data_IF_472156433817
#
_entry.id   IF_472156433817
#
_cell.length_a   1.000
_cell.length_b   1.000
_cell.length_c   1.000
_cell.angle_alpha   90.00
_cell.angle_beta   90.00
_cell.angle_gamma   90.00
#
_symmetry.space_group_name_H-M   'P 1'
#
loop_
_entity.id
_entity.type
_entity.pdbx_description
1 polymer ?
#
# COMPACT_ATOMS: atom_id res chain seq x y z
N UNK A 1 6.13 19.24 19.56
CA UNK A 1 5.13 20.36 18.77
C UNK A 1 3.52 20.32 19.49
N UNK A 2 2.71 20.68 19.59
CA UNK A 2 1.75 21.07 19.75
C UNK A 2 0.74 21.45 19.12
N UNK A 3 -0.13 19.93 18.60
CA UNK A 3 -1.07 20.47 17.31
C UNK A 3 -1.29 18.85 16.83
N UNK A 4 -2.86 18.84 16.41
CA UNK A 4 -3.48 17.10 15.90
C UNK A 4 -3.18 16.94 14.16
N UNK A 5 -2.66 17.92 13.52
CA UNK A 5 -2.30 18.13 12.30
C UNK A 5 -0.87 17.86 12.01
N UNK A 6 -0.12 17.24 13.03
CA UNK A 6 1.45 16.62 12.38
C UNK A 6 1.39 15.80 11.92
N UNK A 7 2.66 15.70 10.84
CA UNK A 7 2.35 14.57 9.69
C UNK A 7 3.45 14.16 10.49
N UNK A 8 4.03 12.63 9.67
CA UNK A 8 4.73 11.14 10.04
C UNK A 8 4.81 10.76 8.70
N UNK A 9 5.87 10.02 8.31
CA UNK A 9 6.03 9.33 7.13
C UNK A 9 5.57 7.73 7.37
N UNK A 10 4.81 7.34 6.32
CA UNK A 10 4.14 5.80 6.43
C UNK A 10 5.46 5.01 6.32
N UNK A 11 6.42 5.36 5.73
CA UNK A 11 8.18 4.70 5.85
C UNK A 11 8.99 5.60 6.57
N UNK A 12 9.59 5.30 7.16
CA UNK A 12 10.48 6.09 8.27
C UNK A 12 11.83 5.79 7.66
N UNK A 13 12.21 4.53 6.87
CA UNK A 13 13.21 4.38 6.27
C UNK A 13 13.67 5.62 5.05
N UNK A 14 12.67 5.00 3.91
CA UNK A 14 12.57 5.95 2.67
C UNK A 14 11.05 6.65 2.18
N UNK A 15 10.78 7.64 2.96
CA UNK A 15 9.37 8.18 2.92
C UNK A 15 9.05 8.02 1.64
N UNK A 16 10.07 8.83 0.49
CA UNK A 16 9.83 9.22 -0.62
C UNK A 16 9.89 8.09 -1.81
N UNK A 17 10.41 7.14 -1.62
CA UNK A 17 10.38 6.18 -2.79
C UNK A 17 9.86 4.77 -2.30
N UNK A 18 9.33 4.02 -3.56
CA UNK A 18 9.02 2.87 -3.52
C UNK A 18 9.82 2.07 -3.30
N UNK A 19 10.20 1.23 -2.46
CA UNK A 19 10.83 -0.48 -2.32
C UNK A 19 10.12 -0.88 -1.27
N UNK A 20 10.98 -1.60 -0.75
CA UNK A 20 10.65 -2.61 0.46
C UNK A 20 11.20 -2.03 2.12
N UNK A 21 11.33 -1.08 2.09
CA UNK A 21 12.15 -0.47 3.30
C UNK A 21 10.33 -0.53 4.36
N UNK A 22 9.33 -0.70 3.80
CA UNK A 22 7.97 -0.69 4.07
C UNK A 22 8.19 -2.13 5.08
N UNK A 23 8.30 -3.02 4.89
CA UNK A 23 8.51 -4.39 4.92
C UNK A 23 9.23 -4.56 5.88
N UNK A 24 10.85 -4.43 6.18
CA UNK A 24 11.51 -4.00 6.79
C UNK A 24 11.01 -3.06 7.78
N UNK A 25 10.38 -2.12 7.39
CA UNK A 25 9.68 -1.60 9.03
C UNK A 25 8.92 -2.46 9.75
N UNK A 26 7.67 -3.24 9.25
CA UNK A 26 7.25 -3.85 9.96
C UNK A 26 8.16 -5.52 10.61
N UNK A 27 8.70 -5.82 10.17
CA UNK A 27 9.41 -6.78 11.11
C UNK A 27 10.29 -5.97 12.16
N UNK A 28 10.80 -4.65 12.35
CA UNK A 28 11.73 -4.54 13.28
C UNK A 28 10.58 -3.71 13.96
N UNK A 29 8.89 -3.44 14.03
CA UNK A 29 8.43 -3.38 15.36
C UNK A 29 7.99 -1.74 15.04
N UNK A 30 8.52 -1.19 13.81
CA UNK A 30 8.30 0.11 13.57
C UNK A 30 7.01 0.70 12.03
N UNK A 31 6.13 -0.64 12.30
CA UNK A 31 5.06 0.36 11.51
C UNK A 31 4.32 1.38 12.20
N UNK A 32 3.93 1.96 11.14
CA UNK A 32 3.36 3.60 11.84
C UNK A 32 1.88 3.48 12.16
N UNK A 33 0.88 2.85 11.33
CA UNK A 33 -0.42 2.57 11.82
C UNK A 33 -0.53 1.50 12.36
N UNK A 34 -1.23 1.14 13.08
CA UNK A 34 -1.89 -0.58 13.70
C UNK A 34 -2.51 -1.19 12.66
N UNK A 35 -2.92 -1.23 11.26
CA UNK A 35 -3.07 -2.09 10.46
C UNK A 35 -1.81 -2.26 9.46
N UNK A 36 -1.11 -1.34 9.53
CA UNK A 36 0.46 -1.46 8.64
C UNK A 36 1.12 -3.05 10.12
N UNK A 37 1.06 -2.91 11.17
CA UNK A 37 2.25 -3.89 12.09
C UNK A 37 0.93 -5.16 12.15
N UNK A 38 -0.10 -5.05 12.17
CA UNK A 38 -0.72 -6.60 12.38
C UNK A 38 -0.25 -7.45 11.20
N UNK A 39 -0.33 -6.92 10.18
CA UNK A 39 0.97 -7.88 9.02
C UNK A 39 1.69 -8.22 9.65
N UNK A 40 3.06 -8.66 10.65
CA UNK A 40 3.53 -8.74 11.00
C UNK A 40 3.69 -9.02 12.41
N UNK A 41 3.13 -9.65 13.56
CA UNK A 41 2.64 -9.80 14.13
C UNK A 41 3.27 -10.84 14.96
N UNK A 42 4.49 -11.67 14.75
CA UNK A 42 4.88 -12.87 15.24
C UNK A 42 4.29 -13.79 15.66
N UNK A 43 3.45 -14.57 14.43
CA UNK A 43 2.18 -15.49 14.19
C UNK A 43 1.27 -15.75 13.39
N UNK A 44 1.06 -14.02 12.96
CA UNK A 44 0.40 -14.27 12.05
C UNK A 44 0.19 -14.74 10.50
N UNK A 45 -0.98 -15.22 9.93
CA UNK A 45 -0.86 -15.89 8.50
C UNK A 45 -0.24 -14.71 7.28
N UNK A 46 -0.13 -13.48 7.88
CA UNK A 46 0.49 -12.69 6.28
C UNK A 46 2.27 -12.51 7.05
N UNK A 47 2.65 -13.14 8.04
CA UNK A 47 3.96 -12.89 8.15
C UNK A 47 5.67 -13.56 7.36
N UNK A 48 5.05 -14.90 7.29
CA UNK A 48 5.55 -15.52 5.82
C UNK A 48 5.99 -14.50 4.60
N UNK A 49 4.68 -13.57 3.98
CA UNK A 49 5.26 -12.78 2.97
C UNK A 49 5.53 -11.48 3.41
N UNK A 50 5.25 -11.33 4.28
CA UNK A 50 5.94 -9.97 4.96
C UNK A 50 7.66 -9.99 4.88
N UNK A 51 7.70 -11.13 5.26
CA UNK A 51 9.28 -11.67 5.08
C UNK A 51 9.73 -11.89 3.85
N UNK A 52 9.21 -12.17 3.08
CA UNK A 52 9.57 -12.43 1.55
C UNK A 52 9.51 -11.27 1.00
N UNK A 53 8.57 -10.22 1.05
CA UNK A 53 8.85 -8.85 0.41
C UNK A 53 9.81 -8.17 0.98
N UNK A 54 10.31 -8.40 2.53
CA UNK A 54 11.34 -7.09 3.25
C UNK A 54 12.83 -8.36 2.77
N UNK A 55 12.93 -9.11 1.84
CA UNK A 55 13.82 -9.74 1.57
C UNK A 55 14.54 -9.66 0.15
N UNK A 56 12.52 -9.53 -0.59
CA UNK A 56 13.49 -9.64 -2.75
C UNK A 56 11.94 -8.30 -3.12
N UNK A 57 12.67 -7.31 -3.84
CA UNK A 57 12.08 -6.40 -4.16
C UNK A 57 11.72 -6.70 -5.32
N UNK A 58 12.19 -7.39 -6.07
CA UNK A 58 11.57 -8.12 -7.31
C UNK A 58 9.85 -9.11 -7.05
N UNK A 59 10.43 -9.78 -6.08
CA UNK A 59 8.93 -10.67 -5.55
C UNK A 59 8.00 -9.56 -5.71
N UNK A 60 8.02 -8.30 -4.32
CA UNK A 60 6.95 -7.51 -3.92
C UNK A 60 6.73 -6.75 -5.24
N UNK A 61 7.70 -6.32 -6.35
CA UNK A 61 6.88 -5.36 -7.57
C UNK A 61 5.89 -6.44 -8.15
N UNK A 62 6.76 -7.79 -8.42
CA UNK A 62 5.57 -8.44 -9.16
C UNK A 62 4.10 -8.81 -8.70
N UNK A 63 3.91 -8.63 -7.43
CA UNK A 63 3.03 -9.19 -6.77
C UNK A 63 2.28 -7.95 -7.02
N UNK A 64 3.22 -6.84 -6.70
CA UNK A 64 2.17 -5.98 -6.19
C UNK A 64 1.83 -4.67 -7.52
N UNK A 65 2.23 -5.47 -9.01
CA UNK A 65 1.85 -5.09 -10.19
C UNK A 65 0.60 -5.80 -10.56
N UNK A 66 0.48 -7.07 -10.10
CA UNK A 66 -0.85 -7.93 -10.14
C UNK A 66 -1.89 -7.19 -9.89
N UNK A 67 -1.47 -7.00 -8.50
CA UNK A 67 -2.38 -7.18 -6.90
C UNK A 67 -3.36 -5.59 -7.74
N UNK A 68 -2.22 -4.31 -8.21
CA UNK A 68 -3.09 -3.18 -8.97
C UNK A 68 -3.94 -3.81 -10.24
N UNK A 69 -3.45 -4.41 -10.57
CA UNK A 69 -4.51 -4.60 -12.64
C UNK A 69 -5.56 -5.27 -11.63
N UNK A 70 -5.81 -6.20 -10.39
CA UNK A 70 -7.17 -6.89 -9.85
C UNK A 70 -7.73 -5.87 -9.79
N UNK A 71 -6.66 -4.96 -8.78
CA UNK A 71 -7.71 -3.87 -8.14
C UNK A 71 -8.48 -3.01 -9.21
N UNK A 72 -7.64 -2.84 -10.11
CA UNK A 72 -7.78 -1.49 -11.14
C UNK A 72 -9.56 -1.81 -12.21
N UNK A 73 -9.31 -3.84 -12.73
CA UNK A 73 -10.33 -4.16 -12.70
C UNK A 73 -11.41 -4.85 -12.08
N UNK A 74 -12.09 -4.19 -10.81
CA UNK A 74 -12.62 -4.32 -10.23
C UNK A 74 -13.87 -3.45 -10.54
N UNK A 75 -15.17 -3.99 -11.02
CA UNK A 75 -16.33 -3.77 -11.66
C UNK A 75 -16.31 -2.35 -12.55
N UNK A 76 -15.43 -1.81 -13.50
CA UNK A 76 -15.39 -0.94 -13.68
C UNK A 76 -16.65 -0.22 -15.02
N UNK A 77 -17.20 0.65 -15.15
CA UNK A 77 -18.09 1.26 -16.06
C UNK A 77 -17.26 0.99 -17.46
N UNK A 78 -17.86 0.37 -18.01
CA UNK A 78 -17.57 0.08 -19.43
C UNK A 78 -18.94 0.06 -20.47
N UNK A 79 -18.24 0.01 -21.65
CA UNK A 79 -19.03 0.51 -22.96
C UNK A 79 -20.26 1.51 -22.85
N UNK A 80 -21.19 1.63 -23.15
CA UNK A 80 -21.94 2.95 -22.81
C UNK A 80 -22.71 3.13 -21.62
N UNK A 81 -22.26 2.51 -20.25
CA UNK A 81 -22.08 2.06 -18.99
C UNK A 81 -21.60 3.68 -18.55
N UNK A 82 -22.26 4.59 -17.79
CA UNK A 82 -21.41 5.87 -17.48
C UNK A 82 -21.33 6.95 -18.16
N UNK A 83 -19.78 7.84 -18.25
CA UNK A 83 -19.86 8.94 -18.87
C UNK A 83 -18.21 9.39 -19.15
N UNK A 84 -17.26 9.99 -20.20
CA UNK A 84 -16.50 10.60 -20.29
C UNK A 84 -16.63 11.75 -19.76
N UNK A 85 -15.93 12.28 -18.38
CA UNK A 85 -16.49 13.35 -17.70
C UNK A 85 -15.12 14.88 -18.77
N UNK A 86 -15.71 15.61 -18.82
CA UNK A 86 -15.36 17.08 -19.15
C UNK A 86 -14.83 17.44 -17.92
N UNK A 87 -14.71 17.69 -16.39
CA UNK A 87 -14.84 17.95 -15.51
C UNK A 87 -14.87 16.91 -14.20
N UNK A 88 -13.73 15.90 -14.18
CA UNK A 88 -13.70 15.27 -12.80
C UNK A 88 -14.60 15.17 -12.07
N UNK A 89 -14.74 16.75 -11.63
CA UNK A 89 -15.09 16.98 -10.09
C UNK A 89 -16.89 17.25 -10.40
N UNK A 90 -17.82 16.98 -11.44
CA UNK A 90 -19.05 17.06 -11.58
C UNK A 90 -19.42 16.18 -12.81
N UNK A 91 -20.58 15.73 -12.78
CA UNK A 91 -20.94 14.78 -13.77
C UNK A 91 -20.88 15.53 -14.74
N UNK A 92 -21.24 15.49 -16.64
CA UNK A 92 -21.57 16.37 -17.39
C UNK A 92 -23.05 16.96 -17.35
#
# INVERSE_FOLDING_TARGET
>A
GSGDNNLAPLDVQTPNTFDTAYFKNLINQKGLLHSDQILYNNGGSTDSLVKTYSGSANTFNSDFAKAMIKMGDNKPLTGSNGEIRLNCRRPN
#
